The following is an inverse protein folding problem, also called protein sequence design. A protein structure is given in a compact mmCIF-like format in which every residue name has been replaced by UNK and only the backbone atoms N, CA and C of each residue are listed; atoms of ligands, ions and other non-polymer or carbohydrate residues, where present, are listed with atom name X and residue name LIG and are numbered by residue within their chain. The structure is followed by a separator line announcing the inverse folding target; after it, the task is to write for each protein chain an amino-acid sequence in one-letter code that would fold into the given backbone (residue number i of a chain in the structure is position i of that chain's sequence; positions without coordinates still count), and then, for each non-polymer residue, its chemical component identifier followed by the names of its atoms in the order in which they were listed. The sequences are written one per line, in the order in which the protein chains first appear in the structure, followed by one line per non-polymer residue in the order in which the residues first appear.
data_IF_034451220233
#
_entry.id   IF_034451220233
#
_cell.length_a   1.000
_cell.length_b   1.000
_cell.length_c   1.000
_cell.angle_alpha   90.00
_cell.angle_beta   90.00
_cell.angle_gamma   90.00
#
_symmetry.space_group_name_H-M   'P 1'
#
loop_
_entity.id
_entity.type
_entity.pdbx_description
1 polymer ?
#
# COMPACT_ATOMS: atom_id res chain seq x y z
N UNK A 1 -11.34 -26.52 -11.86
CA UNK A 1 -10.45 -25.39 -11.62
C UNK A 1 -8.96 -26.27 -11.95
N UNK A 2 -8.35 -25.88 -13.42
CA UNK A 2 -7.15 -26.09 -13.59
C UNK A 2 -5.69 -25.63 -12.57
N UNK A 3 -4.92 -26.44 -11.92
CA UNK A 3 -4.11 -26.12 -10.63
C UNK A 3 -3.28 -24.81 -11.80
N UNK A 4 -2.57 -24.28 -12.97
CA UNK A 4 -2.88 -23.13 -13.43
C UNK A 4 -3.18 -22.27 -13.15
N UNK A 5 -4.80 -22.02 -13.44
CA UNK A 5 -5.55 -20.94 -13.15
C UNK A 5 -5.63 -20.42 -11.74
N UNK A 6 -5.28 -21.72 -11.09
CA UNK A 6 -5.89 -21.91 -9.63
C UNK A 6 -4.49 -20.96 -9.23
N UNK A 7 -3.13 -21.39 -10.01
CA UNK A 7 -1.40 -20.98 -9.12
C UNK A 7 -1.66 -19.09 -9.78
N UNK A 8 -2.18 -18.99 -10.95
CA UNK A 8 -2.27 -17.43 -11.56
C UNK A 8 -2.81 -17.17 -10.78
N UNK A 9 -4.63 -16.97 -10.84
CA UNK A 9 -5.09 -16.30 -10.13
C UNK A 9 -4.38 -16.09 -8.78
N UNK A 10 -3.91 -17.02 -7.90
CA UNK A 10 -3.55 -16.39 -6.44
C UNK A 10 -2.29 -15.62 -6.94
N UNK A 11 -1.33 -15.41 -7.59
CA UNK A 11 -0.88 -14.74 -7.74
C UNK A 11 -0.75 -12.90 -8.25
N UNK A 12 -1.96 -13.03 -9.19
CA UNK A 12 -2.50 -11.64 -9.46
C UNK A 12 -3.38 -10.91 -8.42
N UNK A 13 -3.90 -12.14 -7.55
CA UNK A 13 -4.53 -11.75 -5.91
C UNK A 13 -3.33 -11.19 -4.95
N UNK A 14 -2.23 -12.05 -5.20
CA UNK A 14 -1.33 -11.31 -4.01
C UNK A 14 -0.53 -10.08 -4.98
N UNK A 15 -0.20 -10.29 -6.30
CA UNK A 15 0.31 -8.57 -6.92
C UNK A 15 -0.70 -7.14 -6.42
N UNK A 16 -2.05 -7.90 -6.08
CA UNK A 16 -3.32 -6.37 -6.10
C UNK A 16 -2.71 -5.97 -4.68
N UNK A 17 -1.67 -6.43 -4.00
CA UNK A 17 -1.10 -5.87 -2.40
C UNK A 17 0.09 -5.79 -2.05
N UNK A 18 0.87 -6.06 -2.90
CA UNK A 18 2.01 -5.85 -3.07
C UNK A 18 2.80 -5.52 -4.11
N UNK A 19 4.24 -5.25 -4.52
CA UNK A 19 4.51 -4.49 -5.83
C UNK A 19 5.35 -5.97 -6.47
N UNK A 20 4.91 -6.16 -7.56
CA UNK A 20 5.36 -7.07 -8.47
C UNK A 20 6.99 -7.60 -7.97
N UNK A 21 7.93 -6.49 -8.53
CA UNK A 21 8.83 -6.35 -8.05
C UNK A 21 9.18 -6.86 -6.53
N UNK A 22 8.70 -6.83 -5.25
CA UNK A 22 9.19 -6.82 -4.28
C UNK A 22 9.13 -8.67 -3.74
N UNK A 23 7.81 -8.50 -4.65
CA UNK A 23 7.03 -10.46 -4.24
C UNK A 23 8.21 -11.28 -4.79
N UNK A 24 8.52 -10.58 -6.56
CA UNK A 24 9.80 -11.74 -6.92
C UNK A 24 11.12 -11.58 -6.47
N UNK A 25 11.48 -10.60 -5.92
CA UNK A 25 12.77 -10.48 -4.97
C UNK A 25 12.65 -11.52 -3.59
N UNK A 26 11.57 -11.22 -3.20
CA UNK A 26 11.47 -11.87 -1.85
C UNK A 26 11.06 -13.98 -2.05
N UNK A 27 10.31 -13.99 -3.15
CA UNK A 27 10.54 -15.44 -3.49
C UNK A 27 11.66 -16.44 -4.14
N UNK A 28 12.69 -15.35 -5.11
CA UNK A 28 13.50 -15.70 -5.34
C UNK A 28 15.47 -15.12 -4.55
N UNK A 29 14.54 -14.87 -3.41
CA UNK A 29 16.06 -14.49 -2.38
C UNK A 29 16.81 -13.56 -2.72
N UNK A 30 16.18 -12.80 -3.52
CA UNK A 30 17.40 -11.65 -4.11
C UNK A 30 17.35 -10.03 -3.83
N UNK A 31 16.23 -10.24 -2.73
CA UNK A 31 16.19 -8.94 -1.49
C UNK A 31 17.55 -8.33 -1.60
N UNK A 32 18.41 -7.46 -1.59
CA UNK A 32 19.48 -6.44 -1.27
C UNK A 32 19.21 -6.64 0.65
N UNK A 33 20.43 -6.52 1.14
CA UNK A 33 20.56 -6.15 2.69
C UNK A 33 20.24 -4.32 2.59
N UNK A 34 19.68 -4.37 3.87
CA UNK A 34 19.27 -2.44 3.84
C UNK A 34 20.77 -1.94 4.53
N UNK A 35 21.51 -1.55 3.95
CA UNK A 35 22.71 -0.60 3.79
C UNK A 35 22.46 0.84 4.37
N UNK A 36 21.54 1.43 4.26
CA UNK A 36 21.27 2.39 4.82
C UNK A 36 19.97 2.68 5.61
N UNK A 37 19.17 3.03 4.23
CA UNK A 37 17.43 2.90 4.27
C UNK A 37 17.09 1.94 3.41
N UNK A 38 16.09 1.86 3.22
CA UNK A 38 14.74 0.43 2.22
C UNK A 38 14.22 0.03 3.49
N UNK A 39 13.58 -1.05 2.36
CA UNK A 39 12.85 -2.01 3.20
C UNK A 39 13.09 -3.56 2.59
N UNK A 40 12.90 -4.35 3.57
CA UNK A 40 13.23 -6.04 3.28
C UNK A 40 11.61 -6.87 3.68
N UNK A 41 11.30 -7.65 3.05
CA UNK A 41 9.99 -8.64 3.24
C UNK A 41 10.72 -9.61 4.13
N UNK A 42 10.06 -10.20 5.13
CA UNK A 42 10.90 -11.23 6.18
C UNK A 42 10.09 -12.24 5.88
N UNK A 43 8.68 -12.13 6.02
CA UNK A 43 7.52 -13.09 5.67
C UNK A 43 6.85 -13.07 5.09
N UNK A 44 5.98 -14.16 4.21
CA UNK A 44 4.68 -13.72 3.02
C UNK A 44 4.01 -15.00 3.33
N UNK A 45 2.44 -15.63 3.65
CA UNK A 45 1.73 -15.71 3.97
C UNK A 45 0.42 -15.62 3.78
N UNK A 46 -0.40 -16.64 3.76
CA UNK A 46 -1.85 -16.39 4.14
C UNK A 46 -2.39 -17.08 5.17
N UNK A 47 -3.30 -15.94 6.29
CA UNK A 47 -3.86 -16.45 7.48
C UNK A 47 -4.77 -17.78 7.20
N UNK A 48 -5.21 -17.88 6.14
CA UNK A 48 -6.36 -19.31 5.93
C UNK A 48 -4.58 -20.47 5.11
N UNK A 49 -5.36 -21.49 5.74
CA UNK A 49 -5.14 -22.87 4.93
C UNK A 49 -5.52 -22.91 3.85
N UNK A 50 -4.65 -23.02 3.18
CA UNK A 50 -5.42 -23.21 1.69
C UNK A 50 -5.17 -25.04 1.07
N UNK A 51 -6.22 -25.62 0.98
CA UNK A 51 -6.45 -27.05 0.32
C UNK A 51 -6.86 -27.53 -0.42
N UNK A 52 -6.01 -28.02 -1.14
CA UNK A 52 -6.62 -28.66 -3.06
C UNK A 52 -6.59 -29.80 -2.66
N UNK A 53 -7.66 -30.01 -3.16
CA UNK A 53 -8.54 -31.55 -3.55
C UNK A 53 -8.58 -31.51 -4.95
N UNK A 54 -8.22 -33.31 -5.19
CA UNK A 54 -9.28 -33.43 -6.49
C UNK A 54 -10.14 -34.39 -6.27
N UNK A 55 -11.73 -33.89 -6.89
CA UNK A 55 -12.81 -35.01 -6.46
C UNK A 55 -13.91 -34.46 -7.22
N UNK A 56 -15.37 -35.11 -7.15
CA UNK A 56 -16.41 -34.99 -7.80
C UNK A 56 -16.75 -33.37 -7.38
N UNK A 57 -17.49 -32.60 -7.76
CA UNK A 57 -18.18 -31.57 -7.46
C UNK A 57 -19.85 -31.21 -7.88
N UNK A 58 -20.54 -30.32 -6.67
CA UNK A 58 -21.61 -30.60 -7.53
C UNK A 58 -22.02 -29.43 -9.31
N UNK A 59 -22.88 -29.78 -9.60
CA UNK A 59 -22.97 -29.17 -10.80
C UNK A 59 -23.70 -27.88 -10.64
N UNK A 60 -24.08 -27.52 -9.03
CA UNK A 60 -24.60 -26.23 -8.79
C UNK A 60 -23.43 -25.33 -8.00
N UNK A 61 -22.26 -25.82 -7.70
CA UNK A 61 -20.99 -25.19 -7.48
C UNK A 61 -20.36 -24.54 -8.78
N UNK A 62 -20.27 -23.32 -8.48
CA UNK A 62 -19.93 -22.84 -9.01
C UNK A 62 -18.26 -22.85 -9.66
N UNK A 63 -17.95 -23.05 -11.33
CA UNK A 63 -16.48 -23.26 -11.82
C UNK A 63 -15.85 -22.17 -12.14
N UNK A 64 -14.72 -21.79 -11.83
CA UNK A 64 -14.05 -21.23 -12.43
C UNK A 64 -12.85 -21.71 -13.15
N UNK A 65 -13.28 -20.78 -14.65
CA UNK A 65 -12.44 -21.27 -16.13
C UNK A 65 -11.34 -20.99 -15.86
N UNK A 66 -11.37 -19.49 -15.84
CA UNK A 66 -10.39 -18.47 -16.19
C UNK A 66 -9.90 -18.02 -14.83
N UNK A 67 -8.34 -17.19 -15.05
CA UNK A 67 -7.81 -16.54 -13.94
C UNK A 67 -8.77 -15.72 -13.63
N UNK A 68 -9.11 -14.71 -14.41
CA UNK A 68 -9.76 -13.37 -13.66
C UNK A 68 -10.63 -13.38 -13.42
N UNK A 69 -11.35 -13.80 -13.64
CA UNK A 69 -13.20 -14.59 -12.57
C UNK A 69 -12.77 -15.00 -11.92
N UNK A 70 -12.08 -16.38 -11.33
CA UNK A 70 -11.37 -17.01 -10.04
C UNK A 70 -10.54 -15.39 -9.04
N UNK A 71 -9.98 -14.44 -9.84
CA UNK A 71 -9.04 -13.47 -9.29
C UNK A 71 -10.16 -12.65 -8.43
N UNK A 72 -11.09 -12.01 -9.64
CA UNK A 72 -12.25 -11.03 -9.02
C UNK A 72 -13.17 -11.83 -8.13
N UNK A 73 -13.25 -12.98 -7.86
CA UNK A 73 -14.19 -13.70 -6.86
C UNK A 73 -13.46 -13.26 -5.65
N UNK A 74 -11.96 -14.18 -5.77
CA UNK A 74 -11.00 -13.46 -4.39
C UNK A 74 -10.88 -12.30 -3.91
N UNK A 75 -10.97 -11.02 -5.07
CA UNK A 75 -10.70 -9.68 -4.21
C UNK A 75 -12.06 -9.22 -4.25
N UNK A 76 -13.31 -9.54 -4.34
CA UNK A 76 -14.38 -9.35 -4.29
C UNK A 76 -15.76 -9.93 -3.38
N UNK A 77 -15.05 -11.21 -3.52
CA UNK A 77 -16.37 -11.88 -3.02
C UNK A 77 -17.19 -12.52 -4.00
N UNK A 78 -18.33 -13.54 -3.14
CA UNK A 78 -19.26 -14.13 -4.45
C UNK A 78 -20.40 -13.34 -4.72
N UNK A 79 -20.86 -12.15 -4.17
CA UNK A 79 -22.16 -11.64 -4.59
C UNK A 79 -21.46 -10.01 -4.74
N UNK A 80 -20.31 -10.06 -5.31
CA UNK A 80 -19.74 -8.78 -5.81
C UNK A 80 -21.02 -8.39 -7.50
N UNK A 81 -21.29 -6.96 -7.08
CA UNK A 81 -21.95 -6.27 -8.40
C UNK A 81 -20.46 -5.20 -8.80
N UNK A 82 -20.42 -6.06 -9.80
CA UNK A 82 -19.05 -4.91 -10.09
C UNK A 82 -19.77 -2.89 -10.43
N UNK A 83 -19.27 -2.36 -9.83
CA UNK A 83 -19.70 -0.90 -10.01
C UNK A 83 -18.57 -0.24 -10.60
N UNK A 84 -19.24 0.51 -12.30
CA UNK A 84 -18.04 1.15 -12.61
C UNK A 84 -18.66 2.87 -12.37
N UNK A 85 -17.76 3.11 -12.54
CA UNK A 85 -17.57 4.96 -12.61
C UNK A 85 -17.01 5.08 -14.39
N UNK A 86 -17.50 6.13 -15.16
CA UNK A 86 -16.82 7.10 -15.98
C UNK A 86 -16.33 8.38 -15.76
N UNK A 87 -15.06 8.22 -15.64
CA UNK A 87 -14.39 9.79 -15.80
C UNK A 87 -14.62 10.85 -16.55
N UNK A 88 -14.55 11.51 -15.86
CA UNK A 88 -15.21 12.88 -16.23
C UNK A 88 -13.79 13.70 -16.14
N UNK A 89 -13.69 14.98 -16.94
CA UNK A 89 -12.75 16.52 -16.95
C UNK A 89 -12.72 16.70 -15.37
N UNK A 90 -11.57 16.76 -14.67
CA UNK A 90 -10.93 16.88 -13.70
C UNK A 90 -11.29 15.98 -12.32
N UNK A 91 -11.13 14.88 -12.74
CA UNK A 91 -11.08 13.40 -12.12
C UNK A 91 -9.66 12.71 -11.89
N UNK A 92 -9.35 12.58 -10.54
CA UNK A 92 -8.21 11.62 -9.89
C UNK A 92 -8.35 11.11 -9.43
N UNK A 93 -7.62 9.91 -9.62
CA UNK A 93 -7.72 8.57 -8.79
C UNK A 93 -8.30 9.12 -7.13
N UNK A 94 -7.32 9.70 -6.90
CA UNK A 94 -8.03 10.44 -5.46
C UNK A 94 -9.70 10.92 -5.14
N UNK A 95 -9.58 11.54 -6.12
CA UNK A 95 -11.32 12.13 -6.02
C UNK A 95 -12.48 11.35 -6.32
N UNK A 96 -12.13 10.22 -7.19
CA UNK A 96 -12.79 8.99 -7.39
C UNK A 96 -12.78 8.02 -6.29
N UNK A 97 -11.77 7.58 -5.73
CA UNK A 97 -12.02 7.01 -4.66
C UNK A 97 -12.34 7.19 -3.69
N UNK A 98 -12.13 8.55 -2.79
CA UNK A 98 -12.69 9.27 -1.49
C UNK A 98 -14.29 9.41 -2.54
N UNK A 99 -14.78 9.52 -3.64
CA UNK A 99 -16.41 9.64 -3.39
C UNK A 99 -17.10 8.59 -3.41
N UNK A 100 -16.60 7.46 -3.73
CA UNK A 100 -17.19 5.81 -3.26
C UNK A 100 -16.20 5.31 -2.22
N UNK A 101 -16.12 6.18 -1.24
CA UNK A 101 -15.32 5.26 0.21
C UNK A 101 -14.41 4.25 -0.42
N UNK A 102 -13.49 4.84 -1.76
CA UNK A 102 -12.31 3.56 -1.68
C UNK A 102 -11.18 4.25 -1.52
N UNK A 103 -9.89 3.84 -0.25
CA UNK A 103 -8.98 4.18 -1.04
C UNK A 103 -8.03 4.01 -2.26
N UNK A 104 -6.94 5.37 -2.30
CA UNK A 104 -6.44 4.56 -3.59
C UNK A 104 -5.61 3.66 -3.97
N UNK A 105 -5.14 2.77 -2.88
CA UNK A 105 -4.78 1.70 -3.25
C UNK A 105 -5.23 0.51 -3.38
N UNK A 106 -6.63 0.75 -2.76
CA UNK A 106 -8.24 -0.18 -3.30
C UNK A 106 -8.19 0.22 -4.70
N UNK A 107 -8.87 1.42 -4.92
CA UNK A 107 -8.79 1.69 -6.50
C UNK A 107 -7.84 1.53 -7.64
N UNK A 108 -6.40 0.97 -7.37
CA UNK A 108 -5.03 0.45 -8.23
C UNK A 108 -6.06 -0.81 -8.20
N UNK A 109 -6.24 -1.61 -6.62
CA UNK A 109 -6.51 -3.22 -7.25
C UNK A 109 -8.15 -3.04 -7.86
N UNK A 110 -8.78 -2.70 -7.78
CA UNK A 110 -9.95 -2.89 -8.69
C UNK A 110 -9.35 -2.57 -10.08
N UNK A 111 -8.53 -1.61 -10.75
CA UNK A 111 -8.30 -1.03 -11.89
C UNK A 111 -6.98 -1.40 -11.97
N UNK A 112 -6.42 -2.47 -12.39
CA UNK A 112 -4.98 -2.84 -12.34
C UNK A 112 -4.12 -2.13 -13.87
N UNK A 113 -4.91 -1.78 -14.30
CA UNK A 113 -4.44 -1.13 -15.84
C UNK A 113 -3.42 0.62 -15.12
N UNK A 114 -3.56 0.62 -13.66
CA UNK A 114 -3.19 2.14 -13.46
C UNK A 114 -1.71 1.58 -12.50
N UNK A 115 -0.66 1.96 -12.33
CA UNK A 115 0.16 1.72 -11.31
C UNK A 115 0.49 2.09 -10.41
N UNK A 116 -0.16 3.52 -10.41
CA UNK A 116 0.41 4.20 -9.48
C UNK A 116 -0.69 5.00 -9.21
N UNK A 117 -0.30 5.79 -7.95
CA UNK A 117 -1.45 7.13 -7.33
C UNK A 117 -1.88 8.34 -8.04
N UNK A 118 -0.47 8.61 -8.98
CA UNK A 118 -0.61 9.73 -9.66
C UNK A 118 -1.13 8.79 -11.43
N UNK A 119 -0.54 8.11 -11.72
CA UNK A 119 -1.29 7.28 -13.03
C UNK A 119 -2.57 8.88 -13.71
N UNK A 120 -2.41 8.85 -14.56
CA UNK A 120 -3.53 9.83 -15.59
C UNK A 120 -4.89 9.02 -16.09
N UNK A 121 -6.23 9.54 -15.73
CA UNK A 121 -6.71 8.97 -16.41
C UNK A 121 -7.28 9.68 -17.77
N UNK A 122 -8.05 8.52 -17.91
CA UNK A 122 -9.00 9.14 -19.84
C UNK A 122 -10.15 9.59 -19.45
N UNK A 123 -10.50 10.51 -19.85
CA UNK A 123 -11.99 11.43 -19.63
C UNK A 123 -13.07 10.08 -20.64
N UNK A 124 -14.07 9.73 -19.83
CA UNK A 124 -14.40 8.83 -20.41
C UNK A 124 -14.39 7.30 -20.26
N UNK A 125 -13.15 6.81 -19.88
CA UNK A 125 -12.76 5.49 -19.22
C UNK A 125 -13.59 5.14 -18.85
N UNK A 126 -13.85 3.73 -18.16
CA UNK A 126 -14.76 2.83 -17.43
C UNK A 126 -14.20 2.72 -16.41
N UNK A 127 -14.07 2.91 -14.79
CA UNK A 127 -13.20 2.58 -13.85
C UNK A 127 -14.09 1.87 -13.15
N UNK A 128 -13.37 1.16 -12.35
CA UNK A 128 -14.37 -0.17 -11.28
C UNK A 128 -14.21 0.56 -10.30
N UNK A 129 -15.47 0.53 -9.69
CA UNK A 129 -15.35 1.75 -7.83
C UNK A 129 -15.75 0.41 -6.92
N UNK A 130 -15.75 -0.55 -7.31
CA UNK A 130 -16.38 -1.72 -6.52
C UNK A 130 -15.59 -1.78 -5.10
N UNK A 131 -15.81 -1.44 -4.05
CA UNK A 131 -15.33 -2.26 -2.49
C UNK A 131 -14.51 -3.53 -2.60
N UNK A 132 -13.30 -3.70 -2.05
CA UNK A 132 -12.45 -5.19 -1.76
C UNK A 132 -13.23 -5.79 -0.80
N UNK A 133 -13.62 -7.23 -0.97
CA UNK A 133 -13.88 -7.59 0.00
C UNK A 133 -12.92 -9.48 -0.19
N UNK A 134 -11.83 -9.20 -0.06
CA UNK A 134 -11.21 -9.92 -0.39
C UNK A 134 -11.53 -11.20 0.62
N UNK A 135 -11.55 -12.37 0.04
CA UNK A 135 -12.20 -13.49 0.25
C UNK A 135 -10.63 -14.62 1.38
N UNK A 136 -9.53 -14.26 0.87
CA UNK A 136 -8.63 -14.34 1.84
C UNK A 136 -7.66 -13.21 2.41
N UNK A 137 -6.45 -13.64 3.08
CA UNK A 137 -5.84 -12.97 3.77
C UNK A 137 -4.69 -12.66 3.53
N UNK A 138 -3.78 -12.23 2.80
CA UNK A 138 -2.77 -11.95 2.04
C UNK A 138 -1.71 -11.20 2.96
N UNK A 139 -0.74 -11.63 4.32
CA UNK A 139 -0.27 -11.62 4.89
C UNK A 139 1.36 -11.19 4.80
N UNK A 140 2.16 -10.07 5.05
CA UNK A 140 3.44 -10.08 5.00
C UNK A 140 3.96 -9.26 5.93
N UNK A 141 5.38 -9.46 6.50
CA UNK A 141 6.11 -9.03 7.77
C UNK A 141 7.12 -8.18 6.84
N UNK A 142 7.37 -7.07 7.43
CA UNK A 142 8.25 -5.81 6.64
C UNK A 142 9.27 -5.64 7.77
N UNK A 143 10.44 -5.36 7.49
CA UNK A 143 11.48 -4.61 8.05
C UNK A 143 11.70 -3.62 7.62
N UNK A 144 11.78 -2.79 7.83
CA UNK A 144 12.26 -0.63 7.36
C UNK A 144 13.10 -0.26 7.88
N UNK A 145 14.25 0.56 7.20
CA UNK A 145 14.86 1.60 7.98
C UNK A 145 14.48 3.06 7.16
N UNK A 146 14.21 3.82 8.10
CA UNK A 146 13.97 5.12 7.55
C UNK A 146 14.57 6.19 8.16
N UNK A 147 14.49 7.73 7.10
CA UNK A 147 15.25 8.75 7.81
C UNK A 147 14.20 9.73 8.51
N UNK A 148 13.62 9.84 9.33
CA UNK A 148 12.55 10.97 9.81
C UNK A 148 13.16 11.97 10.11
N UNK A 149 12.52 13.58 9.75
CA UNK A 149 12.98 14.61 10.20
C UNK A 149 12.45 15.28 11.32
N UNK A 150 13.07 15.74 11.86
CA UNK A 150 12.82 16.52 13.46
C UNK A 150 12.88 17.94 13.33
N UNK A 151 11.52 18.50 13.08
CA UNK A 151 11.80 20.00 12.85
C UNK A 151 12.03 20.63 13.97
N UNK A 152 12.86 21.80 13.52
CA UNK A 152 12.88 22.85 14.62
C UNK A 152 11.97 23.72 15.13
N UNK A 153 12.32 24.02 16.36
CA UNK A 153 11.24 24.74 17.17
C UNK A 153 11.43 26.48 17.08
N UNK A 154 10.72 27.25 15.92
CA UNK A 154 10.81 28.64 16.49
C UNK A 154 10.61 29.65 17.59
N UNK A 155 11.90 30.10 17.87
CA UNK A 155 11.80 31.04 19.16
C UNK A 155 11.52 32.03 18.89
N UNK A 156 10.31 33.21 19.41
CA UNK A 156 10.47 34.36 19.11
C UNK A 156 10.99 35.16 20.50
N UNK A 157 12.06 36.09 19.96
CA UNK A 157 11.67 37.11 21.23
C UNK A 157 11.82 38.56 20.70
N UNK A 158 10.82 39.14 21.62
CA UNK A 158 10.19 40.06 21.65
C UNK A 158 11.23 41.39 21.78
N UNK A 159 11.92 42.53 21.09
CA UNK A 159 12.46 43.37 21.34
C UNK A 159 11.33 44.84 21.34
N UNK A 160 11.12 45.56 23.14
CA UNK A 160 10.12 46.15 22.76
C UNK A 160 10.91 47.58 22.18
N UNK A 161 12.00 48.11 21.70
CA UNK A 161 12.77 49.36 21.44
C UNK A 161 12.40 49.18 19.72
N UNK A 162 12.37 48.18 19.31
CA UNK A 162 12.11 48.24 17.37
C UNK A 162 10.38 48.27 17.33
N UNK A 163 10.50 48.64 16.04
CA UNK A 163 8.70 48.81 15.40
C UNK A 163 8.23 47.65 15.62
N UNK A 164 6.40 47.44 15.70
CA UNK A 164 5.92 46.22 16.07
C UNK A 164 5.70 45.08 14.70
N UNK A 165 5.93 46.09 13.38
CA UNK A 165 6.21 45.11 12.36
C UNK A 165 7.38 44.79 11.98
N UNK A 166 8.61 44.99 13.17
CA UNK A 166 9.78 44.58 12.82
C UNK A 166 10.13 42.80 12.75
N UNK A 167 10.99 42.21 12.12
CA UNK A 167 10.62 40.99 11.96
C UNK A 167 12.18 40.61 11.52
N UNK A 168 13.21 39.90 12.06
CA UNK A 168 14.24 39.49 11.96
C UNK A 168 14.78 38.14 12.54
N UNK A 169 14.95 37.41 11.45
CA UNK A 169 15.42 36.05 11.81
C UNK A 169 17.13 35.97 12.04
N UNK A 170 17.52 36.09 13.57
CA UNK A 170 19.13 35.75 13.91
C UNK A 170 19.56 34.45 13.76
N UNK A 171 18.94 34.02 13.84
CA UNK A 171 19.63 32.47 13.78
C UNK A 171 18.32 31.63 13.00
N UNK A 172 18.71 30.62 11.88
CA UNK A 172 17.90 30.25 11.02
C UNK A 172 18.17 29.02 11.26
N UNK A 173 16.65 28.18 12.12
CA UNK A 173 16.48 26.87 12.71
C UNK A 173 17.05 25.95 11.37
N UNK A 174 17.62 24.92 11.87
CA UNK A 174 17.94 23.69 11.32
C UNK A 174 17.27 22.08 11.39
N UNK A 175 16.86 21.37 10.33
CA UNK A 175 15.80 20.25 10.82
C UNK A 175 16.83 19.21 11.27
N UNK A 176 16.21 18.47 12.29
CA UNK A 176 17.41 17.48 12.55
C UNK A 176 17.08 15.91 11.42
N UNK A 177 17.67 15.26 11.65
CA UNK A 177 17.34 13.29 11.34
C UNK A 177 17.37 12.51 11.94
N UNK A 178 16.46 11.68 12.50
CA UNK A 178 16.42 10.36 12.88
C UNK A 178 16.23 9.28 12.28
N UNK A 179 17.56 8.30 11.90
CA UNK A 179 17.34 7.01 11.12
C UNK A 179 16.19 5.99 12.70
N UNK A 180 15.48 5.64 11.65
CA UNK A 180 14.42 4.74 12.63
C UNK A 180 14.87 3.22 11.84
N UNK A 181 14.93 2.24 12.62
CA UNK A 181 14.45 0.43 12.12
C UNK A 181 13.64 0.25 12.67
N UNK A 182 12.41 -0.18 11.77
CA UNK A 182 10.88 -1.05 12.35
C UNK A 182 10.65 -2.08 11.59
N UNK A 183 9.59 -2.41 12.18
CA UNK A 183 9.17 -3.85 11.90
C UNK A 183 7.38 -3.25 11.69
N UNK A 184 6.82 -4.34 10.84
CA UNK A 184 5.37 -3.80 11.10
C UNK A 184 4.71 -5.48 9.60
N UNK A 185 3.99 -5.81 9.95
CA UNK A 185 3.07 -6.41 9.40
C UNK A 185 1.46 -5.99 8.32
N UNK A 186 1.46 -6.42 7.58
CA UNK A 186 0.68 -5.74 6.22
C UNK A 186 -0.33 -7.12 6.02
N UNK A 187 -2.10 -6.67 6.53
CA UNK A 187 -2.90 -7.36 6.03
C UNK A 187 -3.39 -7.02 4.72
N UNK A 188 -3.69 -7.52 3.36
CA UNK A 188 -3.95 -6.89 2.39
C UNK A 188 -4.05 -5.20 1.87
N UNK A 189 -2.53 -5.48 1.52
CA UNK A 189 -2.34 -3.71 1.55
C UNK A 189 -2.65 -2.83 2.84
N UNK A 190 -2.67 -3.34 3.85
CA UNK A 190 -2.94 -2.12 5.14
C UNK A 190 -2.07 -2.74 6.18
N UNK A 191 -1.27 -1.65 6.49
CA UNK A 191 -0.43 -2.49 7.91
C UNK A 191 -1.37 -2.37 9.26
N UNK A 192 -1.02 -3.50 10.10
CA UNK A 192 -1.76 -3.77 10.61
C UNK A 192 -0.82 -3.92 12.40
N UNK A 193 -2.11 -3.49 13.31
CA UNK A 193 -1.37 -2.86 14.68
C UNK A 193 -0.49 -2.46 15.39
N UNK A 194 0.32 -1.12 14.06
CA UNK A 194 1.17 -0.65 14.78
C UNK A 194 2.66 -0.79 14.54
N UNK A 195 3.79 -0.12 14.59
CA UNK A 195 5.11 -0.16 14.04
C UNK A 195 5.77 -0.39 15.12
N UNK A 196 6.23 -1.64 15.18
CA UNK A 196 7.54 -2.10 16.60
C UNK A 196 8.65 -1.22 16.02
N UNK A 197 9.07 -0.10 16.95
CA UNK A 197 10.80 0.55 16.84
C UNK A 197 11.53 -0.47 16.96
N UNK A 198 12.87 -0.65 16.33
CA UNK A 198 13.44 -1.76 16.87
C UNK A 198 14.61 -1.02 16.85
N UNK A 199 14.97 0.31 16.64
CA UNK A 199 16.04 0.86 17.06
C UNK A 199 15.75 2.71 16.19
N UNK A 200 16.46 3.57 16.74
CA UNK A 200 16.33 5.03 16.45
C UNK A 200 17.62 5.46 17.17
N UNK A 201 18.11 5.91 15.91
CA UNK A 201 19.31 6.77 16.16
C UNK A 201 19.60 8.03 15.24
N UNK A 202 20.11 8.97 16.32
CA UNK A 202 20.27 10.22 15.41
C UNK A 202 21.52 10.73 14.82
N UNK A 203 20.68 10.68 13.24
CA UNK A 203 21.54 11.12 12.33
C UNK A 203 22.19 12.81 12.06
N UNK A 204 21.20 13.64 12.36
CA UNK A 204 21.55 15.18 12.38
C UNK A 204 21.20 15.81 13.50
N UNK A 205 21.96 16.62 14.54
CA UNK A 205 20.94 17.12 15.32
C UNK A 205 19.84 18.27 14.84
N UNK A 206 18.65 18.74 15.60
CA UNK A 206 17.88 20.11 15.37
C UNK A 206 18.83 21.12 16.11
N UNK A 207 18.32 22.71 15.48
CA UNK A 207 18.84 23.32 15.91
C UNK A 207 17.68 24.39 15.87
N UNK A 208 17.51 25.19 17.20
CA UNK A 208 16.69 25.63 17.11
C UNK A 208 16.98 26.90 17.47
#
# INVERSE_FOLDING_TARGET
LDKKVFDSAIHSFVLAFIAEEEYTNYMNNTQKEIETTGKVIKNMYFDEIINIKKGYISVNDTIFEDESSLTQYLLFGPNNKIEKYVVKEGDTIDSISEANKLNYKEFLVANPKYSSRDSLLTIGDNVNITLINPMLTFVYDVNEILDTEIPYEKKVEYDSSKASDFNEITTAGVTGITRIDENYTVKNGQTQGGVEIVSSVKIKEKVD
#
